data_IF_587099846020
#
_entry.id   IF_587099846020
#
_cell.length_a   1.000
_cell.length_b   1.000
_cell.length_c   1.000
_cell.angle_alpha   90.00
_cell.angle_beta   90.00
_cell.angle_gamma   90.00
#
_symmetry.space_group_name_H-M   'P 1'
#
loop_
_entity.id
_entity.type
_entity.pdbx_description
1 polymer ?
#
# COMPACT_ATOMS: atom_id res chain seq x y z
N UNK A 1 0.38 14.71 11.13
CA UNK A 1 1.39 13.95 12.28
C UNK A 1 1.44 12.52 11.78
N UNK A 2 2.34 12.06 11.17
CA UNK A 2 2.82 10.89 10.71
C UNK A 2 3.14 9.73 11.83
N UNK A 3 2.93 8.18 11.93
CA UNK A 3 3.74 6.99 12.28
C UNK A 3 4.22 6.66 11.23
N UNK A 4 6.14 6.67 11.50
CA UNK A 4 7.27 6.15 10.90
C UNK A 4 8.02 4.84 12.03
N UNK A 5 8.14 3.76 11.44
CA UNK A 5 8.23 2.90 11.92
C UNK A 5 9.56 1.70 10.90
N UNK A 6 10.84 1.70 11.71
CA UNK A 6 12.05 1.28 10.70
C UNK A 6 11.48 -0.53 11.24
N UNK A 7 11.65 -1.13 9.74
CA UNK A 7 12.17 -2.48 9.41
C UNK A 7 12.87 -2.97 8.89
N UNK A 8 13.83 -3.97 9.56
CA UNK A 8 15.00 -5.24 8.71
C UNK A 8 14.01 -5.57 7.84
N UNK A 9 15.32 -6.52 6.57
CA UNK A 9 14.66 -6.89 5.89
C UNK A 9 13.73 -8.26 6.82
N UNK A 10 12.84 -8.91 6.58
CA UNK A 10 11.88 -10.23 6.73
C UNK A 10 11.28 -9.73 8.16
N UNK A 11 11.61 -8.66 8.60
CA UNK A 11 10.56 -7.90 10.07
C UNK A 11 9.14 -7.52 9.38
N UNK A 12 8.29 -7.92 10.37
CA UNK A 12 6.57 -7.48 10.00
C UNK A 12 6.11 -6.22 10.63
N UNK A 13 4.75 -5.58 10.50
CA UNK A 13 4.71 -4.60 11.18
C UNK A 13 3.23 -5.35 10.51
N UNK A 14 2.93 -5.51 12.19
CA UNK A 14 1.05 -5.92 12.35
C UNK A 14 0.16 -4.62 12.70
N UNK A 15 -1.21 -4.50 11.85
CA UNK A 15 -1.99 -3.25 12.50
C UNK A 15 -3.43 -4.44 12.73
N UNK A 16 -3.91 -3.48 13.58
CA UNK A 16 -5.23 -4.49 13.94
C UNK A 16 -6.38 -3.06 13.50
N UNK A 17 -7.13 -3.40 12.91
CA UNK A 17 -8.47 -2.83 12.86
C UNK A 17 -9.15 -2.88 13.85
N UNK A 18 -10.71 -2.19 14.24
CA UNK A 18 -11.12 -1.89 15.71
C UNK A 18 -12.06 -3.37 16.30
N UNK A 19 -11.99 -4.03 14.99
CA UNK A 19 -13.13 -5.29 15.41
C UNK A 19 -11.75 -6.36 15.56
N UNK A 20 -10.71 -5.93 15.25
CA UNK A 20 -9.26 -7.21 16.01
C UNK A 20 -8.66 -7.54 14.54
N UNK A 21 -9.38 -7.55 13.80
CA UNK A 21 -8.44 -8.09 12.00
C UNK A 21 -7.51 -7.98 11.91
N UNK A 22 -6.37 -8.69 11.73
CA UNK A 22 -4.89 -8.64 11.18
C UNK A 22 -4.41 -8.36 9.70
N UNK A 23 -3.97 -7.01 9.42
CA UNK A 23 -3.41 -6.62 8.27
C UNK A 23 -1.73 -6.81 8.92
N UNK A 24 -0.81 -7.58 8.04
CA UNK A 24 0.27 -7.44 8.24
C UNK A 24 1.44 -7.37 7.08
N UNK A 25 2.23 -6.22 7.13
CA UNK A 25 3.27 -5.71 6.09
C UNK A 25 4.69 -6.54 6.55
N UNK A 26 5.11 -7.04 5.35
CA UNK A 26 6.51 -7.71 5.61
C UNK A 26 7.31 -6.96 4.99
N UNK A 27 8.71 -6.92 5.04
CA UNK A 27 9.45 -6.08 4.41
C UNK A 27 10.59 -7.33 3.55
N UNK A 28 10.65 -7.58 2.19
CA UNK A 28 11.05 -8.56 1.62
C UNK A 28 11.87 -7.24 0.70
N UNK A 29 12.97 -8.19 0.04
CA UNK A 29 14.13 -7.77 -0.62
C UNK A 29 13.32 -7.88 -2.27
N UNK A 30 13.91 -6.83 -3.05
CA UNK A 30 13.60 -6.52 -4.66
C UNK A 30 13.83 -7.48 -5.15
N UNK A 31 13.67 -7.47 -6.16
CA UNK A 31 14.13 -8.51 -7.35
C UNK A 31 15.10 -8.00 -8.47
N UNK A 32 15.12 -6.53 -8.43
CA UNK A 32 15.78 -6.05 -9.24
C UNK A 32 16.69 -4.47 -8.27
N UNK A 33 17.64 -4.29 -8.77
CA UNK A 33 18.51 -3.29 -8.34
C UNK A 33 17.52 -1.85 -8.23
N UNK A 34 17.01 -1.44 -9.08
CA UNK A 34 16.00 -0.43 -9.28
C UNK A 34 15.04 -0.26 -7.99
N UNK A 35 14.55 -1.03 -7.53
CA UNK A 35 13.36 -1.21 -6.56
C UNK A 35 14.01 -2.50 -4.96
N UNK A 36 14.79 -1.94 -4.67
CA UNK A 36 15.45 -2.72 -3.55
C UNK A 36 14.65 -3.23 -2.28
N UNK A 37 13.67 -2.54 -2.53
CA UNK A 37 12.31 -3.17 -1.32
C UNK A 37 11.19 -3.46 -2.20
N UNK A 38 10.73 -4.79 -1.65
CA UNK A 38 9.16 -4.78 -1.82
C UNK A 38 8.81 -5.57 -0.59
N UNK A 39 7.44 -4.64 -0.39
CA UNK A 39 6.38 -5.42 0.51
C UNK A 39 5.63 -6.44 0.18
N UNK A 40 5.04 -6.84 0.93
CA UNK A 40 4.39 -8.25 0.80
C UNK A 40 2.82 -7.53 2.17
N UNK A 41 1.46 -8.07 1.15
CA UNK A 41 1.07 -6.95 2.42
C UNK A 41 -0.09 -8.55 2.74
N UNK A 42 -0.54 -9.09 3.65
CA UNK A 42 -1.20 -10.38 3.89
C UNK A 42 -2.69 -9.57 5.00
N UNK A 43 -3.95 -9.89 4.09
CA UNK A 43 -4.90 -8.99 4.68
C UNK A 43 -6.12 -9.83 4.28
N UNK A 44 -7.40 -10.15 5.11
CA UNK A 44 -8.65 -10.38 4.47
C UNK A 44 -9.06 -10.29 2.84
N UNK A 45 -9.59 -11.13 2.31
CA UNK A 45 -10.22 -10.70 1.02
C UNK A 45 -10.85 -9.42 0.81
N UNK A 46 -12.07 -9.26 1.80
CA UNK A 46 -12.64 -7.72 2.02
C UNK A 46 -11.76 -6.67 1.75
N UNK A 47 -10.93 -6.34 2.28
CA UNK A 47 -9.79 -5.18 2.19
C UNK A 47 -8.87 -5.26 0.89
N UNK A 48 -9.44 -4.45 0.36
CA UNK A 48 -8.41 -4.00 -1.18
C UNK A 48 -7.41 -3.39 -0.87
N UNK A 49 -5.79 -4.12 -1.06
CA UNK A 49 -4.85 -3.26 -1.55
C UNK A 49 -4.53 -2.78 -2.64
N UNK A 50 -4.29 -1.34 -2.76
CA UNK A 50 -3.88 -0.60 -4.01
C UNK A 50 -2.84 0.16 -3.63
N UNK A 51 -2.20 0.21 -4.67
CA UNK A 51 -0.50 1.41 -4.92
C UNK A 51 -1.67 2.35 -5.47
N UNK A 52 -0.72 3.67 -4.57
CA UNK A 52 -0.93 5.21 -4.80
C UNK A 52 -1.10 5.35 -5.88
N UNK A 53 -0.38 5.35 -7.27
CA UNK A 53 -0.14 5.52 -8.32
C UNK A 53 -1.23 4.85 -9.01
N UNK A 54 -1.81 3.60 -8.93
CA UNK A 54 -3.01 3.34 -9.84
C UNK A 54 -4.36 4.30 -9.42
N UNK A 55 -4.60 4.37 -8.09
CA UNK A 55 -5.58 5.05 -7.43
C UNK A 55 -5.61 6.65 -8.21
N UNK A 56 -4.55 7.58 -8.36
CA UNK A 56 -4.76 8.45 -9.22
C UNK A 56 -4.95 8.67 -10.30
N UNK A 57 -5.05 7.64 -11.04
CA UNK A 57 -4.99 7.68 -12.70
C UNK A 57 -6.56 6.85 -12.95
N UNK A 58 -6.91 6.36 -11.95
CA UNK A 58 -8.64 6.31 -11.71
C UNK A 58 -9.47 6.90 -11.49
N UNK A 59 -8.84 8.40 -10.55
CA UNK A 59 -9.42 9.52 -10.25
C UNK A 59 -9.73 10.35 -11.34
N UNK A 60 -8.72 10.65 -12.14
CA UNK A 60 -8.48 11.37 -13.37
C UNK A 60 -9.53 10.65 -14.43
N UNK A 61 -9.68 9.40 -14.73
CA UNK A 61 -10.91 9.12 -15.77
C UNK A 61 -12.39 9.03 -15.20
N UNK A 62 -12.96 9.03 -14.02
CA UNK A 62 -14.04 9.47 -13.72
C UNK A 62 -14.33 10.71 -13.38
N UNK A 63 -13.76 11.97 -13.34
CA UNK A 63 -14.02 13.11 -13.51
C UNK A 63 -12.78 13.63 -14.48
N UNK A 64 -13.58 13.47 -16.04
CA UNK A 64 -13.03 14.16 -16.55
C UNK A 64 -12.99 15.59 -16.42
N UNK A 65 -12.27 16.65 -15.67
CA UNK A 65 -12.36 17.96 -15.83
C UNK A 65 -12.83 18.96 -17.33
N UNK A 66 -14.29 19.16 -17.04
CA UNK A 66 -14.98 19.76 -18.01
C UNK A 66 -13.95 21.47 -17.43
N UNK A 67 -12.77 21.87 -18.46
CA UNK A 67 -12.31 22.63 -18.63
C UNK A 67 -11.53 23.26 -19.62
N UNK A 68 -11.98 23.70 -20.57
CA UNK A 68 -12.56 24.72 -21.25
C UNK A 68 -12.88 25.19 -21.80
N UNK A 69 -13.93 25.89 -22.51
CA UNK A 69 -13.93 26.97 -23.68
C UNK A 69 -13.48 27.25 -24.90
#
# INVERSE_FOLDING_TARGET
>A
MALVLSRKFEESIVIYDPSGTEIKITVIKGKDSKNPVRFVIEAPKEFTVRRTEIEEKDFFKQNPLHGGS
#
